data_IF_838714751990
#
_entry.id   IF_838714751990
#
_cell.length_a   1.000
_cell.length_b   1.000
_cell.length_c   1.000
_cell.angle_alpha   90.00
_cell.angle_beta   90.00
_cell.angle_gamma   90.00
#
_symmetry.space_group_name_H-M   'P 1'
#
loop_
_entity.id
_entity.type
_entity.pdbx_description
1 polymer ?
#
# COMPACT_ATOMS: atom_id res chain seq x y z
N UNK A 1 3.10 -38.93 60.56
CA UNK A 1 2.26 -38.48 59.89
C UNK A 1 2.47 -37.46 59.76
N UNK A 2 2.98 -36.96 57.92
CA UNK A 2 2.95 -36.13 57.33
C UNK A 2 4.03 -34.23 57.58
N UNK A 3 4.71 -34.22 57.08
CA UNK A 3 5.79 -33.20 57.13
C UNK A 3 4.58 -32.33 56.32
N UNK A 4 4.32 -31.26 56.18
CA UNK A 4 4.31 -30.03 55.57
C UNK A 4 4.85 -28.94 54.85
N UNK A 5 5.78 -29.08 53.66
CA UNK A 5 6.31 -28.33 53.17
C UNK A 5 5.34 -26.71 52.77
N UNK A 6 5.45 -25.67 52.51
CA UNK A 6 4.77 -24.68 52.14
C UNK A 6 5.70 -24.22 50.85
N UNK A 7 4.64 -24.29 49.88
CA UNK A 7 4.96 -24.17 48.91
C UNK A 7 5.33 -22.96 48.26
N UNK A 8 6.53 -22.73 47.84
CA UNK A 8 7.11 -21.27 47.50
C UNK A 8 6.31 -20.75 46.02
N UNK A 9 5.34 -20.07 46.07
CA UNK A 9 4.93 -19.66 44.23
C UNK A 9 5.69 -19.20 44.20
N UNK A 10 6.17 -19.53 43.00
CA UNK A 10 6.95 -18.50 42.06
C UNK A 10 6.29 -17.96 41.20
N UNK A 11 6.50 -16.32 41.19
CA UNK A 11 5.73 -15.53 40.55
C UNK A 11 6.63 -15.56 38.90
N UNK A 12 6.14 -16.08 38.45
CA UNK A 12 6.65 -15.84 36.86
C UNK A 12 6.06 -14.24 36.36
N UNK A 13 7.30 -13.55 36.57
CA UNK A 13 7.44 -12.54 35.89
C UNK A 13 7.30 -12.81 34.14
N UNK A 14 5.76 -12.70 33.83
CA UNK A 14 5.61 -12.58 32.21
C UNK A 14 6.28 -11.64 31.88
N UNK A 15 7.64 -11.44 31.27
CA UNK A 15 8.08 -10.54 30.32
C UNK A 15 7.03 -10.27 29.32
N UNK A 16 6.21 -9.31 29.37
CA UNK A 16 5.71 -8.48 28.19
C UNK A 16 6.70 -8.54 27.09
N UNK A 17 6.76 -9.27 26.32
CA UNK A 17 7.90 -8.88 25.18
C UNK A 17 7.26 -7.32 24.60
N UNK A 18 7.59 -6.03 24.86
CA UNK A 18 6.89 -5.23 23.77
C UNK A 18 7.12 -5.99 22.29
N UNK A 19 5.72 -5.93 22.19
CA UNK A 19 5.70 -6.23 20.58
C UNK A 19 5.47 -4.37 19.94
N UNK A 20 6.53 -3.90 19.94
CA UNK A 20 6.58 -2.43 19.36
C UNK A 20 6.26 -2.84 17.67
N UNK A 21 4.85 -1.64 17.58
CA UNK A 21 4.73 -1.67 16.07
C UNK A 21 3.59 -2.24 15.13
N UNK A 22 2.65 -3.55 15.72
CA UNK A 22 2.30 -4.60 14.99
C UNK A 22 0.50 -4.15 14.36
N UNK A 23 0.32 -2.91 15.06
CA UNK A 23 -1.38 -2.69 15.34
C UNK A 23 -1.94 -1.32 14.21
N UNK A 24 -0.97 -0.86 13.44
CA UNK A 24 -1.52 0.65 12.77
C UNK A 24 -1.32 0.14 11.06
N UNK A 25 -1.34 -1.15 10.78
CA UNK A 25 -1.75 -1.42 9.42
C UNK A 25 -3.42 -1.25 8.93
N UNK A 26 -3.26 -0.91 7.95
CA UNK A 26 -4.94 -0.35 7.13
C UNK A 26 -5.13 -1.79 6.50
N UNK A 27 -4.54 -2.63 5.90
CA UNK A 27 -4.38 -3.97 5.51
C UNK A 27 -3.05 -4.80 5.31
N UNK A 28 -3.12 -5.77 5.77
CA UNK A 28 -1.92 -6.89 5.87
C UNK A 28 -2.39 -8.14 5.33
N UNK A 29 -1.03 -9.16 5.41
CA UNK A 29 -0.92 -10.70 4.68
C UNK A 29 0.13 -10.97 5.28
N UNK A 30 0.17 -12.35 5.36
CA UNK A 30 1.49 -13.03 6.04
C UNK A 30 2.12 -13.48 4.29
N UNK A 31 3.33 -13.35 4.17
CA UNK A 31 4.23 -14.09 2.84
C UNK A 31 5.53 -14.47 3.02
N UNK A 32 5.92 -15.02 2.49
CA UNK A 32 7.18 -15.76 2.66
C UNK A 32 7.98 -15.54 1.85
N UNK A 33 9.48 -14.89 1.92
CA UNK A 33 10.40 -14.78 0.88
C UNK A 33 10.73 -16.07 0.17
N UNK A 34 10.98 -15.80 -1.22
CA UNK A 34 11.19 -16.81 -2.04
C UNK A 34 12.79 -16.73 -2.49
N UNK A 35 12.82 -15.82 -3.15
CA UNK A 35 13.79 -15.58 -3.45
C UNK A 35 14.46 -13.51 -3.83
N UNK A 36 15.58 -12.98 -4.42
CA UNK A 36 15.67 -11.90 -4.77
C UNK A 36 16.80 -12.28 -5.88
N UNK A 37 16.29 -11.93 -7.14
CA UNK A 37 17.36 -12.12 -8.65
C UNK A 37 17.68 -11.02 -9.48
N UNK A 38 17.13 -10.42 -8.65
CA UNK A 38 17.60 -8.90 -9.57
C UNK A 38 17.27 -7.30 -8.52
N UNK A 39 18.10 -6.76 -8.44
CA UNK A 39 17.91 -5.15 -7.66
C UNK A 39 16.92 -4.78 -7.42
N UNK A 40 15.81 -4.96 -7.92
CA UNK A 40 14.68 -4.08 -8.10
C UNK A 40 13.48 -5.02 -7.66
N UNK A 41 13.61 -6.66 -7.78
CA UNK A 41 12.83 -7.36 -8.16
C UNK A 41 12.76 -8.38 -6.49
N UNK A 42 11.48 -8.81 -5.60
CA UNK A 42 11.74 -9.37 -4.86
C UNK A 42 10.54 -10.70 -4.83
N UNK A 43 11.04 -11.73 -4.56
CA UNK A 43 9.81 -12.92 -5.03
C UNK A 43 9.17 -13.43 -3.61
N UNK A 44 8.08 -13.24 -3.54
CA UNK A 44 7.38 -13.83 -2.33
C UNK A 44 6.65 -15.06 -2.68
N UNK A 45 6.21 -15.68 -1.71
CA UNK A 45 5.19 -16.62 -1.78
C UNK A 45 3.69 -16.46 -0.54
N UNK A 46 2.39 -17.00 -1.10
CA UNK A 46 1.26 -16.71 -0.56
C UNK A 46 0.50 -18.24 -0.63
N UNK A 47 1.11 -18.71 -0.07
CA UNK A 47 0.39 -20.16 0.10
C UNK A 47 0.89 -21.08 -1.32
N UNK A 48 0.04 -21.36 -2.65
CA UNK A 48 1.06 -22.20 -3.84
C UNK A 48 1.11 -20.95 -4.31
N UNK A 49 0.66 -19.58 -4.49
CA UNK A 49 0.82 -18.65 -4.97
C UNK A 49 2.35 -18.09 -5.06
N UNK A 50 2.86 -17.32 -5.98
CA UNK A 50 4.14 -16.83 -6.23
C UNK A 50 3.75 -15.39 -6.75
N UNK A 51 4.60 -14.02 -5.62
CA UNK A 51 3.87 -12.50 -6.36
C UNK A 51 5.59 -12.39 -6.54
N UNK A 52 5.80 -12.04 -7.59
CA UNK A 52 7.20 -11.08 -8.76
C UNK A 52 6.95 -9.32 -7.88
N UNK A 53 7.46 -8.99 -7.21
CA UNK A 53 7.38 -7.90 -6.48
C UNK A 53 8.40 -6.74 -7.12
N UNK A 54 7.99 -5.81 -7.55
CA UNK A 54 8.72 -4.50 -7.76
C UNK A 54 9.00 -3.72 -6.54
N UNK A 55 10.37 -3.36 -6.21
CA UNK A 55 10.74 -2.99 -4.86
C UNK A 55 11.39 -1.92 -4.94
N UNK A 56 11.08 -1.41 -4.49
CA UNK A 56 12.42 0.15 -3.96
C UNK A 56 13.06 0.11 -2.79
N UNK A 57 14.65 0.21 -2.52
CA UNK A 57 15.07 -0.03 -1.23
C UNK A 57 15.47 1.51 -1.01
N UNK A 58 14.17 2.19 0.05
CA UNK A 58 14.23 3.08 1.17
C UNK A 58 14.59 3.02 2.36
N UNK A 59 14.83 1.48 2.55
CA UNK A 59 15.15 1.04 3.97
C UNK A 59 15.73 0.11 4.72
N UNK A 60 15.95 -0.61 3.27
CA UNK A 60 16.54 -2.32 3.34
C UNK A 60 17.54 -1.81 2.67
N UNK A 61 18.88 -2.28 2.27
CA UNK A 61 19.84 -2.46 0.84
C UNK A 61 19.06 -3.92 0.43
N UNK A 62 19.73 -3.84 -1.02
CA UNK A 62 19.43 -5.16 -1.83
C UNK A 62 20.22 -6.30 -1.23
N UNK A 63 21.74 -6.24 -0.40
CA UNK A 63 22.60 -7.21 0.22
C UNK A 63 21.64 -7.73 1.19
N UNK A 64 20.91 -6.94 2.00
CA UNK A 64 19.99 -7.22 2.99
C UNK A 64 19.08 -8.13 2.90
N UNK A 65 18.39 -7.62 1.59
CA UNK A 65 16.83 -8.49 1.78
C UNK A 65 17.51 -9.90 0.66
N UNK A 66 18.50 -9.66 -0.38
CA UNK A 66 19.04 -11.12 -0.47
C UNK A 66 19.63 -11.98 0.29
N UNK A 67 19.98 -11.77 1.45
CA UNK A 67 20.89 -12.45 2.61
C UNK A 67 19.21 -13.10 3.77
N UNK A 68 18.38 -12.88 2.96
CA UNK A 68 17.02 -13.51 3.49
C UNK A 68 17.32 -14.67 3.37
N UNK A 69 17.19 -15.63 4.20
CA UNK A 69 16.61 -17.66 3.96
C UNK A 69 15.32 -17.62 3.21
N UNK A 70 15.51 -18.24 1.91
CA UNK A 70 13.90 -18.73 1.48
C UNK A 70 13.16 -19.52 2.95
N UNK A 71 12.08 -19.31 2.42
CA UNK A 71 10.85 -19.17 3.42
C UNK A 71 10.78 -18.31 4.98
N UNK A 72 11.81 -17.42 4.80
CA UNK A 72 11.70 -16.18 6.03
C UNK A 72 10.39 -15.59 6.04
N UNK A 73 9.11 -15.87 7.48
CA UNK A 73 8.40 -15.39 7.25
C UNK A 73 8.12 -13.62 7.05
N UNK A 74 7.56 -12.85 6.24
CA UNK A 74 7.09 -11.64 5.79
C UNK A 74 5.96 -10.92 5.67
N UNK A 75 6.11 -9.81 5.44
CA UNK A 75 4.56 -9.28 5.60
C UNK A 75 4.24 -8.20 4.92
N UNK A 76 3.08 -8.70 3.83
CA UNK A 76 3.03 -7.55 3.11
C UNK A 76 1.85 -6.41 3.79
N UNK A 77 2.15 -5.16 3.91
CA UNK A 77 1.21 -4.34 4.48
C UNK A 77 1.32 -3.52 4.37
N UNK A 78 -0.14 -2.10 4.16
CA UNK A 78 -0.29 -1.03 3.71
C UNK A 78 -0.92 0.15 4.89
N UNK A 79 -0.51 1.49 4.97
CA UNK A 79 -0.14 2.41 5.46
C UNK A 79 -0.75 3.76 4.87
N UNK A 80 -1.93 4.64 4.77
CA UNK A 80 -1.22 5.67 3.61
C UNK A 80 -0.05 6.61 4.01
N UNK A 81 0.31 6.04 5.26
CA UNK A 81 1.50 7.45 5.38
C UNK A 81 3.34 6.35 4.50
N UNK A 82 3.30 5.36 4.42
CA UNK A 82 4.42 4.61 3.59
C UNK A 82 3.81 3.88 2.78
N UNK A 83 2.51 3.68 1.92
CA UNK A 83 1.90 3.14 0.70
C UNK A 83 2.24 1.75 1.37
N UNK A 84 2.37 0.69 0.14
CA UNK A 84 2.51 -0.99 0.52
C UNK A 84 4.09 -1.45 0.65
N UNK A 85 4.30 -2.07 1.68
CA UNK A 85 5.63 -2.33 1.96
C UNK A 85 6.05 -4.22 2.06
N UNK A 86 7.17 -4.83 2.16
CA UNK A 86 7.53 -5.93 2.50
C UNK A 86 8.36 -5.56 3.50
N UNK A 87 7.65 -6.24 4.42
CA UNK A 87 8.17 -5.96 5.78
C UNK A 87 8.79 -7.18 6.67
N UNK A 88 9.85 -7.22 7.44
CA UNK A 88 10.22 -8.18 8.36
C UNK A 88 9.41 -7.45 9.77
N UNK A 89 8.76 -8.96 10.16
CA UNK A 89 7.97 -8.61 11.35
C UNK A 89 8.42 -8.47 12.67
N UNK A 90 10.27 -9.37 12.61
CA UNK A 90 11.21 -9.02 13.51
C UNK A 90 11.53 -8.17 13.68
N UNK A 91 12.21 -7.25 12.51
CA UNK A 91 12.78 -6.13 12.61
C UNK A 91 12.47 -4.98 12.55
N UNK A 92 11.08 -5.01 12.06
CA UNK A 92 10.00 -3.73 11.67
C UNK A 92 10.49 -3.30 10.45
N UNK A 93 12.00 -3.73 9.94
CA UNK A 93 12.25 -3.15 8.65
C UNK A 93 11.91 -3.46 7.52
N UNK A 94 11.56 -2.69 6.57
CA UNK A 94 10.47 -2.82 5.36
C UNK A 94 11.78 -2.63 4.26
N UNK A 95 11.11 -3.04 2.90
CA UNK A 95 11.06 -2.59 1.42
C UNK A 95 9.79 -1.91 1.09
N UNK A 96 9.86 -0.86 0.49
CA UNK A 96 8.75 -0.26 -0.42
C UNK A 96 8.11 -1.27 -1.41
N UNK A 97 7.17 -1.67 -1.64
CA UNK A 97 6.12 -2.33 -2.48
C UNK A 97 5.99 -1.43 -3.94
N UNK A 98 6.16 -1.12 -5.34
CA UNK A 98 5.39 -0.33 -6.17
C UNK A 98 5.10 -1.15 -6.90
N UNK A 99 5.08 -2.69 -7.47
CA UNK A 99 4.09 -3.04 -8.25
C UNK A 99 4.68 -4.62 -7.77
N UNK A 100 3.48 -5.55 -8.58
CA UNK A 100 3.72 -7.26 -8.53
C UNK A 100 2.74 -7.37 -8.14
N UNK A 101 2.07 -6.95 -7.43
CA UNK A 101 0.65 -7.42 -6.11
C UNK A 101 -0.04 -7.65 -6.92
N UNK A 102 -0.90 -8.76 -7.40
CA UNK A 102 -2.29 -9.66 -7.99
C UNK A 102 -3.27 -8.08 -8.05
N UNK A 103 -3.79 -7.52 -6.53
CA UNK A 103 -4.79 -6.48 -5.93
C UNK A 103 -4.05 -5.78 -4.78
N UNK A 104 -4.31 -4.73 -5.30
CA UNK A 104 -3.47 -3.30 -4.64
C UNK A 104 -4.61 -3.27 -3.16
N UNK A 105 -3.44 -3.45 -2.41
CA UNK A 105 -3.95 -2.90 -0.63
C UNK A 105 -5.39 -1.99 -0.75
N UNK A 106 -5.64 -0.99 -1.52
CA UNK A 106 -6.53 -0.08 -1.27
C UNK A 106 -7.83 -0.52 -2.12
N UNK A 107 -7.61 -1.34 -3.25
CA UNK A 107 -8.47 -2.35 -3.86
C UNK A 107 -9.31 -3.19 -2.76
N UNK A 108 -8.31 -4.04 -2.46
CA UNK A 108 -9.14 -4.84 -0.81
C UNK A 108 -9.73 -4.33 -0.21
N UNK A 109 -9.32 -3.07 0.52
CA UNK A 109 -9.86 -2.52 1.34
C UNK A 109 -11.12 -1.84 0.72
N UNK A 110 -11.39 -1.57 -0.67
CA UNK A 110 -12.08 -0.88 -0.89
C UNK A 110 -13.82 -2.35 -1.73
N UNK A 111 -13.01 -3.36 -2.03
CA UNK A 111 -13.86 -4.84 -1.89
C UNK A 111 -14.53 -4.95 -0.91
N UNK A 112 -14.07 -5.23 0.26
CA UNK A 112 -13.95 -5.40 1.62
C UNK A 112 -15.43 -4.48 2.33
N UNK A 113 -15.14 -3.01 1.72
CA UNK A 113 -16.24 -2.11 2.38
C UNK A 113 -17.39 -2.12 1.16
N UNK A 114 -17.15 -2.08 0.21
CA UNK A 114 -18.64 -2.58 -0.83
C UNK A 114 -18.98 -3.38 -0.46
N UNK A 115 -18.50 -5.28 0.06
CA UNK A 115 -19.23 -6.30 0.39
C UNK A 115 -19.83 -5.75 1.73
N UNK A 116 -20.18 -5.12 2.26
CA UNK A 116 -20.39 -4.91 3.84
C UNK A 116 -21.73 -3.63 3.33
N UNK A 117 -21.82 -2.64 2.09
CA UNK A 117 -22.84 -1.58 1.99
C UNK A 117 -24.00 -2.36 1.76
N UNK A 118 -24.77 -1.55 2.04
CA UNK A 118 -26.37 -1.79 2.30
C UNK A 118 -27.18 -0.90 1.16
N UNK A 119 -26.42 0.16 1.42
CA UNK A 119 -27.47 1.03 0.25
C UNK A 119 -26.76 1.55 -0.78
N UNK A 120 -26.94 2.70 -1.45
CA UNK A 120 -26.42 3.08 -2.59
C UNK A 120 -25.40 4.07 -1.97
N UNK A 121 -26.20 5.06 -0.52
CA UNK A 121 -25.50 5.62 -0.40
C UNK A 121 -23.53 5.31 0.67
N UNK A 122 -24.18 3.78 0.88
CA UNK A 122 -22.61 2.85 1.58
C UNK A 122 -21.76 3.00 0.34
N UNK A 123 -22.26 2.71 -0.84
CA UNK A 123 -21.32 2.29 -2.29
C UNK A 123 -20.72 3.61 -2.66
N UNK A 124 -21.67 4.93 -2.48
CA UNK A 124 -21.01 5.55 -2.73
C UNK A 124 -19.49 6.41 -1.57
N UNK A 125 -20.02 5.82 -0.33
CA UNK A 125 -19.21 6.03 0.87
C UNK A 125 -17.66 5.36 0.41
N UNK A 126 -18.35 4.31 0.28
CA UNK A 126 -16.73 3.36 0.05
C UNK A 126 -16.11 4.09 -1.13
N UNK A 127 -16.36 3.95 -2.04
CA UNK A 127 -15.57 4.58 -3.44
C UNK A 127 -15.23 5.90 -2.66
N UNK A 128 -15.95 6.72 -1.78
CA UNK A 128 -15.04 8.01 -1.48
C UNK A 128 -13.65 7.47 -0.88
N UNK A 129 -13.83 6.60 0.26
CA UNK A 129 -12.74 6.27 1.00
C UNK A 129 -12.19 5.59 -0.18
N UNK A 130 -12.09 5.20 -0.96
CA UNK A 130 -11.20 4.26 -1.99
C UNK A 130 -10.53 5.25 -2.60
N UNK A 131 -11.54 7.15 -3.12
CA UNK A 131 -10.99 7.73 -3.63
C UNK A 131 -9.72 8.45 -2.81
N UNK A 132 -10.00 8.91 -1.32
CA UNK A 132 -8.87 9.59 -0.59
C UNK A 132 -7.72 8.63 -0.68
N UNK A 133 -7.86 7.12 -0.59
CA UNK A 133 -6.37 6.70 0.00
C UNK A 133 -6.02 6.46 -1.53
N UNK A 134 -6.65 6.69 -2.88
CA UNK A 134 -5.52 6.49 -3.88
C UNK A 134 -5.23 7.55 -4.11
N UNK A 135 -5.66 9.05 -3.55
CA UNK A 135 -4.96 10.36 -3.83
C UNK A 135 -3.94 10.76 -2.98
N UNK A 136 -4.15 9.79 -1.96
CA UNK A 136 -3.16 10.02 -0.41
C UNK A 136 -1.89 9.27 -1.42
N UNK A 137 -1.97 7.85 -2.11
CA UNK A 137 -1.31 7.11 -2.45
C UNK A 137 -0.47 7.86 -3.52
N UNK A 138 -1.08 8.34 -4.55
CA UNK A 138 -0.45 9.10 -5.64
C UNK A 138 0.33 10.41 -5.17
N UNK A 139 -0.47 11.16 -4.08
CA UNK A 139 0.76 12.20 -3.29
C UNK A 139 1.77 11.59 -2.83
N UNK A 140 1.50 10.65 -2.01
CA UNK A 140 3.02 9.65 -1.62
C UNK A 140 4.28 9.49 -2.97
N UNK A 141 3.82 8.89 -3.80
CA UNK A 141 4.79 8.60 -4.56
C UNK A 141 5.03 10.17 -5.32
N UNK A 142 4.32 10.84 -5.58
CA UNK A 142 5.11 12.05 -6.46
C UNK A 142 6.04 12.58 -5.61
N UNK A 143 6.03 12.48 -4.11
CA UNK A 143 6.36 13.32 -3.30
C UNK A 143 7.84 12.35 -3.00
N UNK A 144 8.04 11.26 -3.37
CA UNK A 144 9.13 10.29 -3.59
C UNK A 144 9.62 10.15 -4.81
N UNK A 145 8.54 10.35 -5.93
CA UNK A 145 9.88 11.18 -7.28
C UNK A 145 10.96 12.59 -6.93
N UNK A 146 9.90 13.58 -6.27
CA UNK A 146 10.29 14.58 -5.96
C UNK A 146 11.63 14.46 -5.19
N UNK A 147 11.99 13.73 -4.12
CA UNK A 147 12.70 13.54 -3.01
C UNK A 147 13.63 12.17 -3.92
N UNK A 148 13.68 12.39 -4.58
CA UNK A 148 14.46 10.74 -5.48
C UNK A 148 15.97 11.21 -5.46
N UNK A 149 16.75 10.53 -5.04
CA UNK A 149 18.59 10.35 -5.37
C UNK A 149 18.88 9.91 -6.37
N UNK A 150 17.94 9.00 -7.12
CA UNK A 150 18.34 8.61 -8.35
C UNK A 150 18.89 9.39 -9.71
N UNK A 151 20.20 9.24 -9.93
CA UNK A 151 21.00 10.22 -11.23
C UNK A 151 20.05 10.13 -12.04
N UNK A 152 19.28 9.48 -12.66
CA UNK A 152 18.53 9.60 -13.78
C UNK A 152 16.87 10.24 -13.72
N UNK A 153 16.84 10.60 -12.05
CA UNK A 153 15.67 11.77 -11.75
C UNK A 153 16.20 12.65 -11.21
N UNK A 154 16.80 13.54 -12.59
CA UNK A 154 17.89 14.69 -12.46
C UNK A 154 16.62 16.16 -12.27
N UNK A 155 17.50 16.85 -11.83
CA UNK A 155 16.85 18.22 -11.89
C UNK A 155 15.66 18.72 -12.90
N UNK A 156 15.84 18.01 -14.19
CA UNK A 156 14.89 18.44 -15.33
C UNK A 156 13.89 17.41 -15.38
N UNK A 157 14.29 16.28 -15.21
CA UNK A 157 13.18 15.49 -15.14
C UNK A 157 12.43 16.02 -13.78
N UNK A 158 12.35 16.50 -12.81
CA UNK A 158 11.66 16.85 -11.72
C UNK A 158 11.23 17.89 -12.15
N UNK A 159 11.59 19.25 -12.64
CA UNK A 159 10.77 20.53 -13.11
C UNK A 159 9.73 19.61 -14.25
N UNK A 160 10.03 18.58 -15.63
CA UNK A 160 9.27 18.16 -15.89
C UNK A 160 7.83 17.47 -15.39
N UNK A 161 8.33 16.61 -14.42
CA UNK A 161 7.18 16.17 -13.86
C UNK A 161 6.80 16.97 -13.03
N UNK A 162 6.92 17.94 -12.36
CA UNK A 162 6.35 19.11 -11.74
C UNK A 162 5.10 19.70 -12.41
N UNK A 163 5.48 20.24 -13.94
CA UNK A 163 4.72 20.43 -14.96
C UNK A 163 3.72 19.63 -15.57
N UNK A 164 4.01 18.24 -15.82
CA UNK A 164 3.24 17.08 -16.16
C UNK A 164 2.02 16.91 -14.86
N UNK A 165 2.51 16.80 -13.38
CA UNK A 165 1.46 16.58 -12.49
C UNK A 165 0.47 18.04 -12.21
N UNK A 166 0.74 18.96 -12.37
CA UNK A 166 -0.24 20.11 -12.14
C UNK A 166 -0.86 19.88 -13.56
N UNK A 167 -0.55 20.16 -14.56
CA UNK A 167 -1.23 19.85 -15.85
C UNK A 167 -2.47 18.34 -15.30
N UNK A 168 -1.99 17.42 -15.27
CA UNK A 168 -2.94 16.26 -14.55
C UNK A 168 -3.95 16.48 -14.12
N UNK A 169 -3.46 17.43 -13.04
CA UNK A 169 -4.42 17.73 -11.65
C UNK A 169 -5.60 18.84 -12.67
N UNK A 170 -5.32 19.75 -12.89
CA UNK A 170 -6.09 20.39 -13.94
C UNK A 170 -7.20 19.32 -14.72
N UNK A 171 -6.47 18.80 -15.83
CA UNK A 171 -7.55 17.25 -16.50
C UNK A 171 -8.71 16.48 -15.19
N UNK A 172 -7.80 16.60 -14.29
CA UNK A 172 -8.45 15.51 -13.33
C UNK A 172 -9.95 16.41 -12.53
N UNK A 173 -9.50 17.53 -12.30
CA UNK A 173 -10.67 18.80 -11.97
C UNK A 173 -11.95 18.62 -13.18
N UNK A 174 -11.20 19.22 -14.39
CA UNK A 174 -12.28 19.16 -15.32
C UNK A 174 -12.69 17.87 -15.76
N UNK A 175 -12.14 16.64 -15.29
CA UNK A 175 -13.38 15.29 -15.85
C UNK A 175 -14.66 15.62 -14.70
N UNK A 176 -13.81 15.60 -12.99
CA UNK A 176 -14.19 15.72 -12.17
C UNK A 176 -15.89 16.38 -12.16
N UNK A 177 -15.77 18.11 -12.94
CA UNK A 177 -16.70 18.95 -13.18
C UNK A 177 -17.54 18.14 -14.45
N UNK A 178 -16.87 17.93 -15.42
CA UNK A 178 -17.63 16.87 -16.60
C UNK A 178 -18.39 15.92 -16.15
N UNK A 179 -17.72 14.87 -15.13
CA UNK A 179 -18.70 13.83 -15.01
C UNK A 179 -19.94 14.46 -13.98
N UNK A 180 -19.49 15.37 -13.03
CA UNK A 180 -20.87 16.06 -12.33
C UNK A 180 -22.19 16.77 -13.36
N UNK A 181 -21.74 17.22 -14.45
CA UNK A 181 -22.66 17.85 -15.14
C UNK A 181 -23.67 16.46 -15.71
N UNK A 182 -22.34 15.66 -16.53
CA UNK A 182 -23.26 14.46 -16.87
C UNK A 182 -24.00 13.13 -16.03
N UNK A 183 -23.63 13.19 -14.87
CA UNK A 183 -24.12 12.44 -14.24
C UNK A 183 -25.40 13.24 -12.63
N UNK A 184 -25.41 14.31 -12.88
CA UNK A 184 -25.54 14.98 -11.14
C UNK A 184 -27.09 15.05 -11.68
N UNK A 185 -27.47 15.62 -13.06
CA UNK A 185 -29.15 16.13 -13.49
C UNK A 185 -29.54 14.15 -13.47
N UNK A 186 -29.15 13.32 -13.59
CA UNK A 186 -29.82 11.77 -13.64
C UNK A 186 -30.78 11.50 -12.78
N UNK A 187 -31.84 11.37 -12.80
CA UNK A 187 -32.57 10.23 -11.69
C UNK A 187 -32.38 8.84 -11.72
N UNK A 188 -32.33 9.06 -10.01
CA UNK A 188 -32.25 7.50 -9.75
C UNK A 188 -30.95 7.31 -9.22
N UNK A 189 -30.49 6.60 -7.96
CA UNK A 189 -29.24 6.39 -7.38
C UNK A 189 -28.36 5.73 -7.51
N UNK A 190 -28.47 4.89 -8.86
CA UNK A 190 -27.23 4.69 -9.78
C UNK A 190 -25.98 5.71 -10.32
N UNK A 191 -26.50 6.92 -10.34
CA UNK A 191 -25.59 7.55 -10.86
C UNK A 191 -24.52 7.93 -10.49
N UNK A 192 -24.72 8.80 -9.29
CA UNK A 192 -24.03 9.08 -7.81
C UNK A 192 -22.82 7.74 -8.08
N UNK A 193 -23.01 6.88 -7.48
CA UNK A 193 -22.36 5.42 -8.02
C UNK A 193 -21.62 4.95 -9.39
N UNK A 194 -22.05 5.63 -10.10
CA UNK A 194 -21.25 5.81 -11.33
C UNK A 194 -19.83 6.50 -11.56
N UNK A 195 -20.32 7.75 -11.05
CA UNK A 195 -19.73 9.12 -11.13
C UNK A 195 -18.56 9.18 -10.24
N UNK A 196 -18.94 8.71 -8.92
CA UNK A 196 -17.67 8.24 -7.83
C UNK A 196 -16.90 7.22 -8.15
N UNK A 197 -17.32 6.23 -9.05
CA UNK A 197 -16.25 4.80 -9.30
C UNK A 197 -15.28 5.61 -10.34
N UNK A 198 -15.70 6.15 -10.95
CA UNK A 198 -14.91 6.81 -12.39
C UNK A 198 -14.31 8.22 -12.12
N UNK A 199 -14.90 8.64 -11.38
CA UNK A 199 -13.61 9.49 -10.17
C UNK A 199 -12.56 8.91 -9.76
N UNK A 200 -12.59 8.05 -8.60
CA UNK A 200 -11.78 6.89 -8.09
C UNK A 200 -10.34 6.39 -9.37
N UNK A 201 -11.04 5.99 -10.41
CA UNK A 201 -10.35 5.39 -11.63
C UNK A 201 -9.19 6.52 -11.43
N UNK A 202 -9.24 8.17 -11.55
CA UNK A 202 -8.33 8.76 -11.82
C UNK A 202 -6.84 8.94 -11.44
N UNK A 203 -6.90 9.03 -9.92
CA UNK A 203 -5.78 8.98 -8.96
C UNK A 203 -5.54 7.55 -8.83
N UNK A 204 -6.23 6.88 -8.70
CA UNK A 204 -5.56 5.22 -8.81
C UNK A 204 -4.52 5.05 -10.27
N UNK A 205 -5.17 5.29 -11.31
CA UNK A 205 -4.38 5.69 -12.42
C UNK A 205 -2.75 5.98 -12.54
N UNK A 206 -2.95 7.23 -12.19
CA UNK A 206 -1.85 8.35 -11.75
C UNK A 206 -1.26 7.82 -10.62
N UNK A 207 -1.38 7.00 -9.47
CA UNK A 207 -0.77 6.34 -8.05
C UNK A 207 0.35 5.34 -9.09
N UNK A 208 -0.43 4.50 -9.76
CA UNK A 208 0.34 3.11 -10.30
C UNK A 208 1.42 4.13 -11.59
N UNK A 209 1.26 4.87 -12.43
CA UNK A 209 2.22 5.48 -13.30
C UNK A 209 3.23 6.06 -13.13
N UNK A 210 3.02 6.89 -11.38
CA UNK A 210 4.01 7.31 -11.13
C UNK A 210 4.67 6.15 -10.18
N UNK A 211 4.09 5.23 -9.39
CA UNK A 211 4.70 4.21 -9.06
C UNK A 211 5.86 3.32 -9.87
N UNK A 212 5.61 3.17 -11.22
CA UNK A 212 5.98 2.81 -12.25
C UNK A 212 7.68 3.79 -12.83
N UNK A 213 7.59 5.22 -12.51
CA UNK A 213 8.31 5.85 -12.73
C UNK A 213 9.74 5.79 -11.77
N UNK A 214 9.07 4.74 -10.68
CA UNK A 214 10.37 4.58 -9.15
C UNK A 214 10.84 3.05 -9.53
N UNK A 215 10.59 2.62 -10.75
CA UNK A 215 10.73 1.68 -10.87
C UNK A 215 12.53 1.37 -10.85
N UNK A 216 13.21 1.13 -10.51
CA UNK A 216 14.75 0.94 -10.85
C UNK A 216 14.90 -0.34 -12.31
N UNK A 217 15.79 0.35 -13.38
CA UNK A 217 15.97 -0.24 -14.38
C UNK A 217 17.49 -1.16 -14.61
#
# INVERSE_FOLDING_TARGET
MKAMVPLLAMCAVSFAGHAAASDTWAWQQSVQFEADHDPSRVIVRDGADTMNLEVMYDGLTWKQVDAWPKGKPLRLAYAEKTGTVLVDPVSGKSVTVLDGLKTQPIDRLLDVCLKKAVSTRDIVACYGEGYHRWDAQMNLWYRRFMASKDPDIDAKAKQSMRVAQRQWLHYRDAQFDALSDLYGHRSGTIWPVIAMHKRLALPRARALALASYLQAF
#
